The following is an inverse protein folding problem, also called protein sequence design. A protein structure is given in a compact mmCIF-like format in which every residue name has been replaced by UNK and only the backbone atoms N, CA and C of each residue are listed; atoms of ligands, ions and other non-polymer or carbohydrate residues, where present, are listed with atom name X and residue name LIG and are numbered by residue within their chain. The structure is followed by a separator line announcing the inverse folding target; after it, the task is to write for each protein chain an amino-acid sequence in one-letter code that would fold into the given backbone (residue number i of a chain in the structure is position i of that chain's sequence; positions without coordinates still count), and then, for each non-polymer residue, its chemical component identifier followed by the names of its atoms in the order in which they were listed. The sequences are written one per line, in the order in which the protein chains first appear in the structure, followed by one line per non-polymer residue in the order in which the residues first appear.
data_IF_863866332555
#
_entry.id   IF_863866332555
#
_cell.length_a   1.000
_cell.length_b   1.000
_cell.length_c   1.000
_cell.angle_alpha   90.00
_cell.angle_beta   90.00
_cell.angle_gamma   90.00
#
_symmetry.space_group_name_H-M   'P 1'
#
loop_
_entity.id
_entity.type
_entity.pdbx_description
1 polymer ?
#
# COMPACT_ATOMS: atom_id res chain seq x y z
N UNK A 1 -23.95 -4.22 -15.83
CA UNK A 1 -23.39 -5.71 -15.24
C UNK A 1 -23.63 -5.96 -14.00
N UNK A 2 -23.04 -6.28 -12.67
CA UNK A 2 -23.66 -6.86 -11.36
C UNK A 2 -22.12 -6.10 -10.88
N UNK A 3 -21.78 -5.43 -10.11
CA UNK A 3 -20.81 -5.53 -8.81
C UNK A 3 -20.61 -5.26 -7.44
N UNK A 4 -19.56 -5.92 -6.95
CA UNK A 4 -19.32 -5.81 -5.48
C UNK A 4 -17.99 -4.91 -5.52
N UNK A 5 -18.01 -4.95 -3.63
CA UNK A 5 -16.73 -4.18 -3.19
C UNK A 5 -15.55 -5.35 -3.50
N UNK A 6 -14.18 -4.82 -4.57
CA UNK A 6 -13.27 -5.88 -4.27
C UNK A 6 -12.75 -6.32 -2.56
N UNK A 7 -12.76 -7.18 -2.47
CA UNK A 7 -11.90 -7.30 -0.77
C UNK A 7 -10.63 -8.01 -0.70
N UNK A 8 -9.29 -6.37 -0.07
CA UNK A 8 -8.08 -6.26 -0.30
C UNK A 8 -7.73 -7.77 1.27
N UNK A 9 -8.06 -7.62 2.09
CA UNK A 9 -8.44 -8.15 3.23
C UNK A 9 -9.04 -8.57 4.32
N UNK A 10 -9.74 -10.26 3.54
CA UNK A 10 -11.33 -10.59 4.15
C UNK A 10 -10.88 -11.20 5.43
N UNK A 11 -11.81 -10.62 6.52
CA UNK A 11 -11.56 -11.36 7.98
C UNK A 11 -11.66 -12.40 7.76
N UNK A 12 -12.20 -13.81 6.93
CA UNK A 12 -12.08 -15.31 7.06
C UNK A 12 -10.60 -15.68 6.75
N UNK A 13 -9.37 -14.88 6.19
CA UNK A 13 -8.33 -15.18 6.12
C UNK A 13 -7.36 -14.51 6.58
N UNK A 14 -7.99 -13.88 7.81
CA UNK A 14 -7.11 -13.83 9.35
C UNK A 14 -6.80 -15.41 10.33
N UNK A 15 -5.48 -15.05 10.96
CA UNK A 15 -5.42 -16.31 11.65
C UNK A 15 -5.39 -15.53 13.26
N UNK A 16 -6.09 -16.25 13.66
CA UNK A 16 -5.96 -16.25 15.50
C UNK A 16 -4.61 -16.84 15.93
N UNK A 17 -4.56 -16.14 16.95
CA UNK A 17 -3.13 -16.42 17.59
C UNK A 17 -3.20 -17.91 18.61
N UNK A 18 -4.44 -18.43 18.82
CA UNK A 18 -4.50 -19.60 19.00
C UNK A 18 -5.67 -20.73 18.69
N UNK A 19 -5.66 -21.82 18.20
CA UNK A 19 -6.79 -22.75 17.85
C UNK A 19 -7.67 -22.49 18.70
N UNK A 20 -7.85 -22.13 20.33
CA UNK A 20 -8.87 -21.75 21.29
C UNK A 20 -9.75 -21.13 20.63
N UNK A 21 -9.34 -19.91 19.94
CA UNK A 21 -10.02 -18.78 19.43
C UNK A 21 -11.35 -19.67 18.91
N UNK A 22 -11.34 -20.20 18.02
CA UNK A 22 -12.16 -21.59 17.55
C UNK A 22 -12.46 -20.13 15.80
N UNK A 23 -13.36 -20.20 15.04
CA UNK A 23 -13.70 -19.88 14.33
C UNK A 23 -14.89 -18.95 14.10
N UNK A 24 -15.39 -18.51 15.13
CA UNK A 24 -16.64 -17.92 14.93
C UNK A 24 -16.41 -16.26 14.61
N UNK A 25 -15.20 -15.89 14.07
CA UNK A 25 -14.76 -15.05 13.21
C UNK A 25 -14.87 -14.60 11.82
N UNK A 26 -14.90 -15.91 10.82
CA UNK A 26 -15.41 -16.33 10.10
C UNK A 26 -16.93 -15.52 9.62
N UNK A 27 -16.93 -14.41 9.36
CA UNK A 27 -18.60 -14.08 9.57
C UNK A 27 -19.04 -14.29 8.09
N UNK A 28 -18.37 -14.24 7.46
CA UNK A 28 -18.77 -13.74 5.81
C UNK A 28 -19.57 -14.59 5.12
N UNK A 29 -21.01 -14.15 4.32
CA UNK A 29 -21.81 -14.77 4.06
C UNK A 29 -22.73 -15.89 5.03
N UNK A 30 -21.97 -15.53 6.26
CA UNK A 30 -23.31 -16.52 7.72
C UNK A 30 -24.18 -15.38 8.23
N UNK A 31 -25.03 -15.97 9.05
CA UNK A 31 -25.68 -15.47 9.70
C UNK A 31 -25.22 -15.66 11.35
N UNK A 32 -25.53 -14.24 12.10
CA UNK A 32 -24.93 -14.22 13.24
C UNK A 32 -26.10 -13.84 14.57
N UNK A 33 -26.08 -14.45 15.34
CA UNK A 33 -27.13 -13.70 16.64
C UNK A 33 -26.26 -12.76 17.26
N UNK A 34 -27.16 -11.10 17.45
CA UNK A 34 -26.33 -10.53 18.55
C UNK A 34 -26.43 -9.50 19.27
N UNK A 35 -26.85 -9.96 20.38
CA UNK A 35 -27.48 -9.62 21.26
C UNK A 35 -26.75 -9.33 22.80
N UNK A 36 -27.55 -9.14 24.06
CA UNK A 36 -26.47 -9.37 25.06
C UNK A 36 -25.74 -10.52 25.76
N UNK A 37 -26.44 -11.73 25.20
CA UNK A 37 -25.78 -12.78 25.80
C UNK A 37 -24.88 -14.00 24.28
N UNK A 38 -24.93 -13.20 22.84
CA UNK A 38 -24.04 -13.44 22.02
C UNK A 38 -23.64 -12.34 21.34
N UNK A 39 -22.10 -12.90 21.44
CA UNK A 39 -20.99 -11.81 21.13
C UNK A 39 -20.90 -12.09 19.39
N UNK A 40 -20.69 -11.08 18.26
CA UNK A 40 -19.40 -11.43 17.24
C UNK A 40 -18.31 -11.94 17.37
N UNK A 41 -17.77 -12.22 16.64
CA UNK A 41 -16.58 -12.81 16.78
C UNK A 41 -15.71 -13.46 18.01
N UNK A 42 -15.86 -13.55 19.05
CA UNK A 42 -16.16 -14.26 20.16
C UNK A 42 -16.21 -13.51 21.25
N UNK A 43 -16.99 -14.43 22.45
CA UNK A 43 -17.33 -13.37 23.52
C UNK A 43 -15.82 -13.26 24.61
N UNK A 44 -15.04 -13.72 23.77
CA UNK A 44 -13.55 -13.36 24.47
C UNK A 44 -13.31 -11.49 24.84
N UNK A 45 -12.95 -11.87 26.16
CA UNK A 45 -12.53 -10.30 26.93
C UNK A 45 -11.45 -10.56 27.44
N UNK A 46 -10.50 -11.75 27.33
CA UNK A 46 -8.90 -11.57 27.43
C UNK A 46 -8.00 -13.13 26.74
N UNK A 47 -6.72 -12.44 26.62
CA UNK A 47 -6.11 -13.62 25.89
C UNK A 47 -5.64 -14.84 26.10
N UNK A 48 -6.69 -15.39 27.23
CA UNK A 48 -6.21 -16.70 27.53
C UNK A 48 -6.53 -17.49 26.14
N UNK A 49 -7.59 -17.78 25.63
CA UNK A 49 -8.22 -18.24 24.55
C UNK A 49 -7.69 -17.45 23.07
N UNK A 50 -6.74 -16.91 23.40
CA UNK A 50 -6.14 -16.26 21.89
C UNK A 50 -7.38 -15.54 21.49
N UNK A 51 -6.97 -14.29 20.17
CA UNK A 51 -7.58 -13.18 19.65
C UNK A 51 -7.07 -13.61 18.04
N UNK A 52 -8.30 -12.65 17.52
CA UNK A 52 -8.15 -12.42 15.92
C UNK A 52 -6.34 -11.77 15.68
N UNK A 53 -5.78 -12.38 14.98
CA UNK A 53 -4.67 -11.04 15.23
C UNK A 53 -4.46 -10.35 13.73
N UNK A 54 -4.49 -9.18 13.92
CA UNK A 54 -4.12 -8.49 12.52
C UNK A 54 -2.69 -8.34 11.92
N UNK A 55 -3.08 -9.30 10.58
CA UNK A 55 -1.80 -8.60 9.45
C UNK A 55 -1.36 -7.97 9.07
N UNK A 56 -1.56 -6.74 9.20
CA UNK A 56 -1.78 -5.58 8.64
C UNK A 56 -1.91 -4.40 9.47
N UNK A 57 -1.88 -3.21 9.25
CA UNK A 57 -2.33 -1.92 10.46
C UNK A 57 -3.43 -1.23 9.46
N UNK A 58 -5.01 -1.78 10.06
CA UNK A 58 -5.86 -1.93 9.59
C UNK A 58 -6.31 -0.56 9.93
N UNK A 59 -7.34 0.14 9.63
CA UNK A 59 -7.84 0.97 10.17
C UNK A 59 -9.84 1.13 10.23
N UNK A 60 -10.01 0.14 9.85
CA UNK A 60 -11.30 -0.06 9.70
C UNK A 60 -11.61 -1.76 9.89
N UNK A 61 -12.97 -2.44 9.97
CA UNK A 61 -13.43 -3.69 10.45
C UNK A 61 -14.31 -2.81 9.37
N UNK A 62 -14.80 -3.43 8.05
CA UNK A 62 -16.41 -3.60 7.78
C UNK A 62 -16.99 -4.85 7.41
N UNK A 63 -17.85 -4.67 8.25
CA UNK A 63 -19.37 -5.67 8.30
C UNK A 63 -20.83 -5.31 7.51
N UNK A 64 -20.43 -6.05 6.26
CA UNK A 64 -21.49 -5.49 5.28
C UNK A 64 -22.88 -6.66 5.55
N UNK A 65 -23.83 -5.67 6.10
CA UNK A 65 -24.97 -6.66 6.41
C UNK A 65 -25.87 -6.58 5.58
N UNK A 66 -26.07 -7.48 4.67
CA UNK A 66 -27.00 -7.78 3.62
C UNK A 66 -28.08 -8.11 4.57
N UNK A 67 -28.19 -8.51 5.56
CA UNK A 67 -29.46 -8.61 5.73
C UNK A 67 -29.79 -9.04 7.05
N UNK A 68 -31.21 -7.95 7.71
CA UNK A 68 -31.15 -8.48 9.55
C UNK A 68 -32.68 -8.75 9.76
N UNK A 69 -32.88 -9.15 10.54
CA UNK A 69 -34.35 -9.77 11.38
C UNK A 69 -34.08 -8.85 13.05
N UNK A 70 -34.98 -8.53 13.52
CA UNK A 70 -35.00 -8.11 15.16
C UNK A 70 -36.12 -8.59 15.65
N UNK A 71 -36.58 -9.09 16.90
CA UNK A 71 -37.98 -9.07 17.86
C UNK A 71 -38.45 -7.78 18.03
N UNK A 72 -37.26 -7.14 18.33
CA UNK A 72 -37.40 -5.07 18.90
C UNK A 72 -37.14 -3.94 18.07
N UNK A 73 -35.96 -3.38 18.40
CA UNK A 73 -35.54 -1.85 17.84
C UNK A 73 -34.48 -2.75 16.97
N UNK A 74 -34.14 -2.15 15.80
CA UNK A 74 -32.97 -2.40 14.75
C UNK A 74 -31.61 -2.19 15.33
N UNK A 75 -31.49 -1.82 16.49
CA UNK A 75 -30.42 -1.18 17.45
C UNK A 75 -29.74 -1.89 18.15
N UNK A 76 -27.97 -1.93 18.05
CA UNK A 76 -27.44 -2.34 19.29
C UNK A 76 -27.34 -1.47 20.17
N UNK A 77 -26.84 -1.53 21.35
CA UNK A 77 -26.30 -0.35 22.64
C UNK A 77 -25.25 -1.15 23.56
N UNK A 78 -24.19 -0.05 23.39
CA UNK A 78 -23.29 -0.35 24.52
C UNK A 78 -22.06 -1.11 23.57
N UNK A 79 -22.34 -1.36 22.31
CA UNK A 79 -21.61 -1.48 21.26
C UNK A 79 -20.24 -2.12 21.06
N UNK A 80 -19.37 -2.75 22.14
CA UNK A 80 -17.72 -2.67 22.61
C UNK A 80 -17.12 -3.86 22.17
N UNK A 81 -16.13 -3.30 21.33
CA UNK A 81 -14.87 -3.80 21.01
C UNK A 81 -13.73 -4.79 22.24
N UNK A 82 -13.69 -5.61 21.91
CA UNK A 82 -12.38 -6.14 22.56
C UNK A 82 -11.29 -6.11 21.78
N UNK A 83 -9.81 -5.66 21.73
CA UNK A 83 -8.93 -5.66 21.30
C UNK A 83 -7.65 -5.64 21.69
N UNK A 84 -6.59 -5.90 21.24
CA UNK A 84 -5.00 -6.14 21.53
C UNK A 84 -4.51 -4.52 21.06
N UNK A 85 -4.10 -3.44 22.11
CA UNK A 85 -3.34 -2.50 21.71
C UNK A 85 -2.05 -2.96 21.18
N UNK A 86 -1.08 -1.98 20.30
CA UNK A 86 0.12 -2.18 19.92
C UNK A 86 0.86 -2.44 21.24
N UNK A 87 0.91 -2.01 22.66
CA UNK A 87 1.91 -2.89 23.36
C UNK A 87 1.67 -4.13 23.85
N UNK A 88 0.11 -4.78 23.44
CA UNK A 88 0.26 -6.21 24.28
C UNK A 88 -0.73 -6.02 25.22
N UNK A 89 -1.27 -5.36 25.80
CA UNK A 89 -2.43 -4.53 26.75
C UNK A 89 -3.53 -4.55 26.22
N UNK A 90 -4.57 -5.76 26.79
CA UNK A 90 -6.11 -5.78 26.58
C UNK A 90 -6.92 -4.23 26.62
N UNK A 91 -7.43 -3.90 25.53
CA UNK A 91 -8.44 -2.90 25.99
C UNK A 91 -9.60 -2.67 25.16
N UNK A 92 -10.74 -2.34 25.93
CA UNK A 92 -11.77 -2.20 25.23
C UNK A 92 -12.12 -0.90 24.72
N UNK A 93 -13.36 -0.46 23.51
CA UNK A 93 -13.60 0.88 23.12
C UNK A 93 -15.59 0.71 23.58
N UNK A 94 -16.10 1.44 23.77
CA UNK A 94 -17.55 1.03 23.38
C UNK A 94 -18.49 2.85 22.35
N UNK A 95 -18.61 2.22 21.55
CA UNK A 95 -18.83 2.68 19.88
C UNK A 95 -20.70 3.20 20.18
N UNK A 96 -20.64 2.76 21.05
CA UNK A 96 -22.31 3.52 21.75
C UNK A 96 -23.35 2.48 21.53
N UNK A 97 -24.83 3.18 20.60
CA UNK A 97 -25.44 2.97 20.03
C UNK A 97 -25.08 2.59 18.44
N UNK A 98 -25.51 1.53 17.32
CA UNK A 98 -25.40 1.46 16.22
C UNK A 98 -26.93 1.43 15.61
N UNK A 99 -27.57 2.11 14.89
CA UNK A 99 -28.54 1.61 14.44
C UNK A 99 -28.69 1.03 12.80
N UNK A 100 -29.11 0.38 12.67
CA UNK A 100 -29.37 -0.46 11.24
C UNK A 100 -30.27 0.00 10.68
N UNK A 101 -30.07 -0.06 9.25
CA UNK A 101 -31.29 0.12 8.00
C UNK A 101 -32.23 -0.85 8.48
N UNK A 102 -33.63 -1.14 8.80
CA UNK A 102 -33.99 -2.56 8.21
C UNK A 102 -34.29 -3.40 7.04
N UNK A 103 -34.18 -2.52 6.05
CA UNK A 103 -34.06 -2.67 4.95
C UNK A 103 -32.60 -3.90 4.29
N UNK A 104 -31.57 -3.92 5.64
CA UNK A 104 -30.60 -4.47 5.34
C UNK A 104 -29.46 -3.56 3.89
N UNK A 105 -28.58 -4.38 3.36
CA UNK A 105 -27.62 -3.52 2.11
C UNK A 105 -27.00 -2.67 3.05
N UNK A 106 -26.61 -2.24 4.40
CA UNK A 106 -25.59 -1.58 4.65
C UNK A 106 -24.40 -1.53 5.35
N UNK A 107 -23.02 -0.98 5.30
CA UNK A 107 -21.82 -1.46 6.02
C UNK A 107 -22.22 -0.63 7.35
N UNK A 108 -21.83 -1.41 7.89
CA UNK A 108 -21.34 -1.43 9.40
C UNK A 108 -19.74 -1.42 9.64
N UNK A 109 -19.36 -0.76 10.03
CA UNK A 109 -18.01 0.05 10.05
C UNK A 109 -17.63 0.07 11.49
N UNK A 110 -16.51 -0.25 11.61
CA UNK A 110 -16.19 -0.21 13.30
C UNK A 110 -14.40 0.52 12.78
N UNK A 111 -14.29 1.57 13.32
CA UNK A 111 -13.26 2.52 13.42
C UNK A 111 -11.92 1.73 14.44
N UNK A 112 -10.94 1.18 13.71
CA UNK A 112 -9.71 0.97 14.49
C UNK A 112 -8.76 1.47 14.45
N UNK A 113 -8.76 3.08 13.72
CA UNK A 113 -8.12 3.77 13.58
C UNK A 113 -7.47 4.11 14.91
N UNK A 114 -6.20 4.93 15.12
CA UNK A 114 -5.43 5.63 16.07
C UNK A 114 -5.72 7.31 16.35
N UNK A 115 -7.39 7.29 16.00
CA UNK A 115 -7.87 8.80 15.83
C UNK A 115 -8.86 7.99 17.07
N UNK A 116 -9.25 6.87 17.31
CA UNK A 116 -10.25 5.96 17.84
C UNK A 116 -9.21 5.38 18.74
N UNK A 117 -8.62 4.33 18.32
CA UNK A 117 -7.90 3.38 19.37
C UNK A 117 -6.66 4.12 19.23
N UNK A 118 -6.18 4.97 19.70
CA UNK A 118 -5.32 5.85 20.30
C UNK A 118 -3.92 5.20 20.77
N UNK A 119 -3.76 4.20 21.18
CA UNK A 119 -2.99 3.37 21.57
C UNK A 119 -2.54 1.91 20.07
N UNK A 120 -3.26 2.12 19.36
CA UNK A 120 -2.92 1.23 18.37
C UNK A 120 -3.94 0.07 18.41
N UNK A 121 -4.41 -1.09 17.65
CA UNK A 121 -4.94 -2.21 17.57
C UNK A 121 -4.23 -3.28 16.89
N UNK A 122 -4.14 -4.24 17.32
CA UNK A 122 -3.09 -5.22 16.93
C UNK A 122 -3.79 -6.70 16.62
N UNK A 123 -4.85 -6.93 17.42
CA UNK A 123 -5.79 -7.91 17.11
C UNK A 123 -7.53 -7.68 17.69
N UNK A 124 -8.42 -8.62 17.74
CA UNK A 124 -9.44 -8.09 18.21
C UNK A 124 -9.80 -9.54 18.86
N UNK A 125 -10.60 -9.63 20.27
CA UNK A 125 -10.83 -10.77 20.85
C UNK A 125 -12.41 -10.54 20.73
N UNK A 126 -13.28 -9.88 20.31
CA UNK A 126 -14.79 -10.21 20.68
C UNK A 126 -15.42 -8.60 20.37
N UNK A 127 -16.65 -8.64 19.79
CA UNK A 127 -16.98 -7.50 19.48
C UNK A 127 -18.85 -7.89 20.21
N UNK A 128 -19.03 -7.11 21.51
CA UNK A 128 -20.59 -6.96 22.55
C UNK A 128 -21.59 -6.31 22.66
N UNK A 129 -22.66 -7.06 22.52
CA UNK A 129 -24.13 -6.06 22.58
C UNK A 129 -24.70 -5.82 23.95
N UNK A 130 -24.92 -4.70 24.36
CA UNK A 130 -24.90 -4.15 26.07
C UNK A 130 -26.87 -4.23 25.70
N UNK A 131 -27.56 -4.60 24.71
CA UNK A 131 -28.60 -4.61 24.31
C UNK A 131 -29.66 -5.39 25.10
N UNK A 132 -30.30 -5.83 26.24
CA UNK A 132 -30.96 -6.85 26.42
C UNK A 132 -31.97 -7.14 25.89
N UNK A 133 -32.82 -6.01 25.11
CA UNK A 133 -34.09 -6.24 24.32
C UNK A 133 -34.74 -6.77 23.30
N UNK A 134 -33.23 -6.32 22.41
CA UNK A 134 -32.86 -6.13 21.03
C UNK A 134 -32.25 -7.58 20.77
N UNK A 135 -33.21 -8.86 19.95
CA UNK A 135 -31.76 -9.63 19.49
C UNK A 135 -31.76 -9.53 17.85
N UNK A 136 -30.80 -8.74 17.62
CA UNK A 136 -30.40 -9.13 16.62
C UNK A 136 -30.07 -10.11 15.94
N UNK A 137 -30.60 -10.80 14.22
CA UNK A 137 -30.19 -11.68 13.60
C UNK A 137 -29.61 -11.97 12.67
N UNK A 138 -28.35 -10.97 11.96
CA UNK A 138 -27.54 -10.49 11.00
C UNK A 138 -27.51 -11.36 10.33
N UNK A 139 -27.64 -11.18 9.07
CA UNK A 139 -26.65 -12.30 7.84
C UNK A 139 -25.93 -10.96 7.24
N UNK A 140 -24.35 -11.37 7.21
CA UNK A 140 -23.59 -10.61 6.45
C UNK A 140 -23.54 -11.28 5.36
N UNK A 141 -22.59 -9.67 4.26
CA UNK A 141 -22.10 -10.26 3.38
C UNK A 141 -20.52 -10.77 3.34
N UNK A 142 -19.67 -9.82 2.17
CA UNK A 142 -18.72 -9.70 2.58
C UNK A 142 -18.26 -9.05 4.18
N UNK A 143 -17.42 -9.63 4.83
CA UNK A 143 -16.71 -8.59 6.20
C UNK A 143 -15.44 -9.08 5.72
N UNK A 144 -14.55 -7.48 6.32
CA UNK A 144 -13.48 -7.11 5.58
C UNK A 144 -12.59 -6.47 6.37
N UNK A 145 -11.45 -6.07 6.15
CA UNK A 145 -10.66 -5.03 6.45
C UNK A 145 -9.84 -3.65 6.04
N UNK A 146 -9.74 -2.68 6.40
CA UNK A 146 -9.41 -1.92 5.08
C UNK A 146 -8.19 -0.84 5.99
N UNK A 147 -7.05 -0.81 5.34
CA UNK A 147 -5.95 -0.47 5.79
C UNK A 147 -5.93 1.63 5.53
N UNK A 148 -6.93 2.16 4.49
CA UNK A 148 -7.15 3.34 4.70
C UNK A 148 -8.54 3.33 3.83
N UNK A 149 -8.53 4.57 2.83
CA UNK A 149 -10.08 4.53 2.49
C UNK A 149 -9.73 3.48 1.16
N UNK A 150 -8.89 2.65 0.58
CA UNK A 150 -8.95 2.49 -0.18
C UNK A 150 -10.10 1.55 -1.02
N UNK A 151 -10.57 1.33 -2.52
CA UNK A 151 -11.60 1.33 -2.70
C UNK A 151 -11.26 0.04 -3.74
N UNK A 152 -11.99 -0.69 -4.11
CA UNK A 152 -11.88 -1.49 -5.74
C UNK A 152 -13.84 -1.97 -5.56
N UNK A 153 -13.96 -2.62 -6.96
CA UNK A 153 -14.79 -3.53 -7.79
C UNK A 153 -14.78 -4.25 -8.17
N UNK A 154 -15.38 -5.38 -8.05
CA UNK A 154 -15.83 -6.73 -8.98
C UNK A 154 -16.58 -6.92 -9.91
N UNK A 155 -16.76 -7.15 -10.87
CA UNK A 155 -17.95 -7.21 -11.73
C UNK A 155 -18.06 -8.31 -12.74
N UNK A 156 -19.22 -8.80 -12.69
CA UNK A 156 -19.71 -10.34 -13.31
C UNK A 156 -20.74 -9.30 -14.15
N UNK A 157 -21.29 -10.35 -15.65
CA UNK A 157 -21.95 -10.58 -16.79
C UNK A 157 -20.89 -9.55 -17.92
N UNK A 158 -22.17 -9.01 -18.85
CA UNK A 158 -21.43 -8.34 -19.85
C UNK A 158 -21.26 -7.06 -19.48
N UNK A 159 -19.91 -6.96 -20.06
CA UNK A 159 -19.48 -5.40 -20.17
C UNK A 159 -20.30 -4.39 -20.35
N UNK A 160 -20.24 -3.46 -19.87
CA UNK A 160 -21.37 -2.08 -19.99
C UNK A 160 -20.07 -0.76 -19.73
N UNK A 161 -19.94 -0.10 -20.47
CA UNK A 161 -19.03 1.22 -20.16
C UNK A 161 -19.91 2.20 -19.70
N UNK A 162 -20.99 2.57 -18.84
CA UNK A 162 -22.02 3.53 -18.95
C UNK A 162 -22.55 2.71 -17.22
N UNK A 163 -22.16 1.70 -16.79
CA UNK A 163 -22.32 1.33 -15.50
C UNK A 163 -21.80 2.13 -14.23
N UNK A 164 -22.84 2.33 -13.61
CA UNK A 164 -22.93 3.47 -12.54
C UNK A 164 -21.39 3.47 -11.66
N UNK A 165 -21.27 2.21 -11.34
CA UNK A 165 -20.24 1.52 -9.98
C UNK A 165 -18.96 1.30 -11.24
N UNK A 166 -18.95 1.30 -11.95
CA UNK A 166 -17.81 1.38 -12.96
C UNK A 166 -17.48 2.92 -12.77
N UNK A 167 -18.10 3.57 -13.67
CA UNK A 167 -17.86 5.39 -13.28
C UNK A 167 -17.36 5.71 -12.39
N UNK A 168 -18.16 5.42 -11.37
CA UNK A 168 -17.84 5.86 -9.46
C UNK A 168 -16.44 5.72 -9.59
N UNK A 169 -16.47 4.41 -9.49
CA UNK A 169 -14.84 3.79 -9.21
C UNK A 169 -13.35 4.53 -10.01
N UNK A 170 -13.96 4.80 -11.06
CA UNK A 170 -13.05 5.35 -12.55
C UNK A 170 -12.80 7.14 -11.76
N UNK A 171 -13.98 7.45 -11.48
CA UNK A 171 -14.16 8.96 -10.84
C UNK A 171 -13.34 9.27 -9.27
N UNK A 172 -13.17 8.19 -8.91
CA UNK A 172 -12.63 7.91 -7.08
C UNK A 172 -11.32 8.10 -7.14
N UNK A 173 -10.60 8.96 -7.01
CA UNK A 173 -8.84 8.61 -6.36
C UNK A 173 -8.68 7.54 -5.64
N UNK A 174 -9.36 7.45 -4.72
CA UNK A 174 -9.58 5.77 -3.67
C UNK A 174 -9.52 4.88 -4.11
N UNK A 175 -9.73 4.71 -5.30
CA UNK A 175 -10.38 3.07 -6.21
C UNK A 175 -8.87 3.06 -6.65
N UNK A 176 -8.46 1.69 -6.02
CA UNK A 176 -7.11 1.21 -6.53
C UNK A 176 -7.61 -0.09 -7.42
N UNK A 177 -8.16 -0.84 -7.61
CA UNK A 177 -8.78 -2.02 -8.52
C UNK A 177 -9.64 -1.99 -9.26
N UNK A 178 -10.04 -2.22 -10.29
CA UNK A 178 -11.21 -2.89 -10.95
C UNK A 178 -11.13 -4.51 -11.78
N UNK A 179 -12.11 -5.06 -11.20
CA UNK A 179 -11.67 -7.10 -11.42
C UNK A 179 -12.65 -7.18 -12.21
N UNK A 180 -12.64 -7.72 -13.25
CA UNK A 180 -13.40 -7.47 -14.74
C UNK A 180 -12.87 -9.26 -14.96
N UNK A 181 -12.18 -10.12 -14.22
CA UNK A 181 -12.24 -11.91 -14.39
C UNK A 181 -13.09 -12.47 -14.79
N UNK A 182 -14.34 -12.15 -14.12
CA UNK A 182 -15.85 -12.87 -14.42
C UNK A 182 -16.21 -12.22 -15.71
N UNK A 183 -16.12 -10.88 -16.12
CA UNK A 183 -16.46 -10.28 -17.12
C UNK A 183 -16.58 -10.71 -18.63
N UNK A 184 -18.05 -11.21 -19.37
CA UNK A 184 -17.64 -11.37 -20.64
C UNK A 184 -17.72 -9.68 -21.48
N UNK A 185 -17.39 -9.88 -22.54
CA UNK A 185 -17.28 -9.09 -23.80
C UNK A 185 -16.57 -8.22 -23.56
N UNK A 186 -15.87 -8.00 -22.89
CA UNK A 186 -14.46 -7.06 -22.52
C UNK A 186 -13.74 -6.22 -24.04
N UNK A 187 -13.75 -4.75 -24.28
CA UNK A 187 -13.12 -4.41 -25.21
C UNK A 187 -12.16 -4.51 -25.40
N UNK A 188 -11.16 -4.50 -26.27
CA UNK A 188 -10.05 -4.49 -26.54
C UNK A 188 -9.46 -2.97 -26.69
N UNK A 189 -9.98 -2.24 -27.21
CA UNK A 189 -9.29 -0.44 -27.07
C UNK A 189 -10.24 0.21 -25.80
N UNK A 190 -10.31 -0.66 -25.17
CA UNK A 190 -10.79 0.51 -23.70
C UNK A 190 -9.38 0.92 -22.79
N UNK A 191 -9.24 2.00 -22.62
CA UNK A 191 -8.28 2.70 -21.91
C UNK A 191 -8.46 3.57 -20.83
N UNK A 192 -8.63 2.34 -19.37
CA UNK A 192 -9.51 2.84 -18.12
C UNK A 192 -8.61 3.65 -17.40
N UNK A 193 -7.32 3.38 -17.54
CA UNK A 193 -6.35 4.46 -17.06
C UNK A 193 -5.99 5.73 -17.41
N UNK A 194 -6.42 5.62 -18.97
CA UNK A 194 -6.52 7.10 -19.49
C UNK A 194 -7.87 8.36 -18.56
N UNK A 195 -9.16 7.35 -18.35
CA UNK A 195 -10.13 8.35 -17.63
C UNK A 195 -10.29 8.09 -16.32
N UNK A 196 -9.34 7.11 -15.80
CA UNK A 196 -9.75 7.33 -14.17
C UNK A 196 -9.21 8.76 -13.37
N UNK A 197 -9.26 8.91 -12.56
CA UNK A 197 -9.22 9.59 -11.69
C UNK A 197 -7.35 9.25 -10.99
N UNK A 198 -7.40 7.96 -10.29
CA UNK A 198 -6.36 7.36 -10.18
C UNK A 198 -5.56 6.59 -11.05
N UNK A 199 -4.07 6.94 -11.47
CA UNK A 199 -3.20 7.05 -12.71
C UNK A 199 -2.65 5.27 -12.38
N UNK A 200 -2.62 4.97 -11.14
CA UNK A 200 -1.95 3.68 -10.31
C UNK A 200 -3.46 2.54 -10.46
N UNK A 201 -4.46 3.06 -11.02
CA UNK A 201 -5.47 1.99 -10.64
C UNK A 201 -5.00 0.55 -11.66
N UNK A 202 -5.07 -0.50 -10.91
CA UNK A 202 -4.84 -1.63 -11.82
C UNK A 202 -6.54 -2.44 -12.34
N UNK A 203 -6.44 -3.12 -13.66
CA UNK A 203 -7.89 -3.21 -13.90
C UNK A 203 -7.25 -5.19 -14.36
N UNK A 204 -7.90 -5.89 -13.78
CA UNK A 204 -7.82 -7.43 -13.87
C UNK A 204 -8.69 -8.00 -14.82
N UNK A 205 -8.43 -8.92 -15.66
CA UNK A 205 -9.42 -9.44 -16.83
C UNK A 205 -8.83 -10.81 -16.42
N UNK A 206 -10.06 -11.20 -17.77
CA UNK A 206 -9.72 -12.98 -17.78
C UNK A 206 -8.47 -13.44 -18.72
N UNK A 207 -7.86 -14.65 -18.45
CA UNK A 207 -6.42 -15.06 -19.29
C UNK A 207 -7.10 -14.67 -20.75
N UNK A 208 -6.06 -14.49 -21.62
CA UNK A 208 -6.70 -13.96 -22.87
C UNK A 208 -7.04 -13.37 -23.42
N UNK A 209 -7.62 -12.01 -22.77
CA UNK A 209 -8.37 -10.99 -23.08
C UNK A 209 -7.32 -10.16 -24.14
N UNK A 210 -7.42 -9.59 -24.96
CA UNK A 210 -7.21 -8.74 -26.18
C UNK A 210 -6.66 -7.73 -25.93
N UNK A 211 -7.03 -6.92 -24.41
CA UNK A 211 -6.74 -5.26 -24.36
C UNK A 211 -5.66 -5.44 -23.34
N UNK A 212 -4.63 -4.93 -23.79
CA UNK A 212 -2.95 -4.77 -23.72
C UNK A 212 -3.03 -2.92 -23.17
N UNK A 213 -3.74 -2.34 -22.81
CA UNK A 213 -3.32 -0.99 -22.39
C UNK A 213 -2.82 -0.80 -20.75
N UNK A 214 -1.73 -0.27 -20.50
CA UNK A 214 -1.37 0.38 -19.43
C UNK A 214 -2.09 -0.27 -18.18
N UNK A 215 -1.48 -0.57 -17.11
CA UNK A 215 -2.10 -1.37 -15.87
C UNK A 215 -3.34 -2.47 -16.28
N UNK A 216 -3.40 -2.78 -17.57
CA UNK A 216 -4.09 -4.28 -17.38
C UNK A 216 -3.37 -5.74 -16.98
N UNK A 217 -3.59 -6.19 -16.20
CA UNK A 217 -3.35 -7.62 -15.96
C UNK A 217 -4.08 -8.27 -16.33
N UNK A 218 -4.00 -9.53 -17.30
CA UNK A 218 -4.72 -10.62 -18.22
C UNK A 218 -3.79 -11.77 -17.44
N UNK A 219 -4.58 -12.23 -16.78
CA UNK A 219 -4.20 -13.48 -16.03
C UNK A 219 -3.58 -13.38 -14.71
N UNK A 220 -2.26 -13.16 -15.30
CA UNK A 220 -1.30 -12.91 -13.87
C UNK A 220 -0.64 -12.05 -13.94
N UNK A 221 -0.04 -11.70 -15.84
CA UNK A 221 0.70 -11.26 -16.09
C UNK A 221 0.19 -9.70 -16.60
N UNK A 222 0.70 -8.72 -16.77
CA UNK A 222 0.68 -6.92 -16.67
C UNK A 222 2.12 -6.71 -18.20
N UNK A 223 1.51 -6.01 -19.06
CA UNK A 223 2.23 -5.86 -20.12
C UNK A 223 3.31 -4.49 -20.05
N UNK A 224 2.05 -4.02 -19.56
CA UNK A 224 3.19 -2.34 -19.07
C UNK A 224 2.40 -1.91 -17.78
N UNK A 225 2.68 -1.84 -16.52
CA UNK A 225 2.20 -0.90 -15.30
C UNK A 225 3.12 0.27 -15.62
N UNK A 226 2.14 1.55 -15.21
CA UNK A 226 2.59 3.16 -15.43
C UNK A 226 1.88 3.34 -13.99
N UNK A 227 2.69 3.56 -13.27
CA UNK A 227 2.53 4.28 -12.17
C UNK A 227 2.77 5.49 -11.89
N UNK A 228 2.52 6.73 -11.19
CA UNK A 228 2.96 7.88 -11.03
C UNK A 228 2.93 8.67 -9.21
N UNK A 229 3.59 9.19 -8.79
CA UNK A 229 3.51 9.81 -7.30
C UNK A 229 2.72 10.78 -7.62
N UNK A 230 2.05 11.71 -8.53
CA UNK A 230 1.96 12.76 -8.58
C UNK A 230 -0.35 11.77 -8.44
N UNK A 231 -0.36 10.57 -8.07
CA UNK A 231 -1.94 10.24 -8.41
C UNK A 231 -1.89 9.25 -6.77
N UNK A 232 -2.98 8.25 -7.16
CA UNK A 232 -3.91 8.22 -6.18
C UNK A 232 -3.02 6.68 -5.30
N UNK A 233 -3.72 6.09 -4.80
CA UNK A 233 -3.07 5.02 -3.82
C UNK A 233 -2.75 3.77 -4.70
N UNK A 234 -1.84 2.85 -4.31
CA UNK A 234 -2.03 1.66 -4.94
C UNK A 234 -2.12 0.34 -3.71
N UNK A 235 -3.27 -0.62 -3.63
CA UNK A 235 -3.06 -1.98 -3.56
C UNK A 235 -3.86 -2.62 -3.85
N UNK A 236 -3.53 -3.73 -4.05
CA UNK A 236 -3.44 -5.15 -4.71
C UNK A 236 -4.03 -6.13 -4.24
N UNK A 237 -5.00 -6.57 -4.36
CA UNK A 237 -5.67 -8.00 -3.66
C UNK A 237 -5.11 -9.04 -4.07
N UNK A 238 -4.34 -9.23 -4.92
CA UNK A 238 -3.42 -10.45 -5.88
C UNK A 238 -2.12 -9.97 -6.52
N UNK A 239 -1.40 -10.27 -6.45
CA UNK A 239 -0.12 -10.51 -6.94
C UNK A 239 0.11 -10.52 -8.54
N UNK A 240 0.78 -10.14 -9.51
CA UNK A 240 0.88 -10.56 -10.76
C UNK A 240 2.48 -9.91 -11.36
N UNK A 241 2.51 -10.64 -12.32
CA UNK A 241 4.22 -10.52 -13.03
C UNK A 241 3.84 -9.05 -14.04
N UNK A 242 4.44 -8.10 -13.92
CA UNK A 242 4.96 -6.87 -15.56
C UNK A 242 6.11 -7.29 -15.64
N UNK A 243 5.59 -7.25 -17.35
CA UNK A 243 6.98 -7.39 -17.89
C UNK A 243 7.39 -6.34 -18.30
N UNK A 244 7.43 -5.42 -18.16
CA UNK A 244 7.73 -3.77 -18.06
C UNK A 244 6.39 -2.64 -16.58
N UNK A 245 7.60 -2.10 -15.95
CA UNK A 245 6.87 -1.18 -15.41
C UNK A 245 7.46 0.26 -15.35
N UNK A 246 6.92 1.09 -14.88
CA UNK A 246 7.43 2.70 -14.73
C UNK A 246 6.84 3.40 -13.70
N UNK A 247 7.33 4.15 -13.22
CA UNK A 247 6.89 5.17 -11.74
C UNK A 247 7.81 6.50 -12.19
N UNK A 248 7.02 7.38 -12.39
CA UNK A 248 7.52 8.52 -12.35
C UNK A 248 6.83 9.66 -11.25
N UNK A 249 7.94 10.74 -11.21
CA UNK A 249 8.05 10.88 -9.45
C UNK A 249 8.58 12.07 -9.64
N UNK A 250 8.35 13.45 -8.77
CA UNK A 250 9.29 14.86 -8.78
C UNK A 250 9.88 14.99 -7.88
N UNK A 251 10.61 15.01 -7.56
CA UNK A 251 12.03 14.73 -6.18
C UNK A 251 12.42 16.73 -6.04
N UNK A 252 12.76 17.05 -5.10
CA UNK A 252 13.07 18.17 -4.18
C UNK A 252 14.00 18.03 -3.35
N UNK A 253 14.56 17.96 -3.74
CA UNK A 253 16.30 17.59 -2.76
C UNK A 253 16.44 16.74 -2.38
N UNK A 254 15.43 15.38 -1.62
CA UNK A 254 15.22 14.40 -0.74
C UNK A 254 14.33 13.75 -1.22
N UNK A 255 14.21 12.65 -1.08
CA UNK A 255 12.42 11.96 -1.19
C UNK A 255 12.94 10.47 -0.57
N UNK A 256 12.12 10.04 0.40
CA UNK A 256 12.16 8.56 0.78
C UNK A 256 11.15 7.74 -0.53
N UNK A 257 11.42 7.02 -0.88
CA UNK A 257 10.89 6.02 -2.28
C UNK A 257 10.83 4.73 -1.90
N UNK A 258 9.45 3.94 -1.98
CA UNK A 258 9.44 2.75 -2.07
C UNK A 258 8.77 2.05 -3.39
N UNK A 259 9.10 1.61 -3.99
CA UNK A 259 8.38 0.78 -5.35
C UNK A 259 8.04 -0.82 -5.32
N UNK A 260 6.92 -0.66 -5.67
CA UNK A 260 6.11 -1.98 -5.56
C UNK A 260 6.93 -3.01 -6.24
N UNK A 261 7.83 -2.69 -7.09
CA UNK A 261 8.42 -3.55 -8.17
C UNK A 261 9.71 -3.32 -7.64
N UNK A 262 10.93 -4.15 -8.47
CA UNK A 262 12.35 -3.92 -9.24
C UNK A 262 12.28 -3.01 -10.05
N UNK A 263 13.38 -2.25 -9.61
CA UNK A 263 13.41 -1.12 -10.58
C UNK A 263 15.25 -0.30 -10.93
N UNK A 264 15.51 0.13 -11.85
CA UNK A 264 16.85 0.68 -11.85
C UNK A 264 16.57 2.21 -11.66
N UNK A 265 18.06 2.46 -10.98
CA UNK A 265 17.97 3.68 -10.54
C UNK A 265 18.40 4.63 -11.57
N UNK A 266 17.64 5.72 -11.80
CA UNK A 266 17.64 7.00 -13.19
C UNK A 266 18.91 7.35 -12.52
N UNK A 267 19.87 7.85 -13.86
CA UNK A 267 20.91 9.17 -14.07
C UNK A 267 20.75 10.43 -13.28
N UNK A 268 21.71 10.92 -12.95
CA UNK A 268 21.13 12.14 -11.94
C UNK A 268 20.70 12.08 -10.75
N UNK A 269 20.52 10.79 -9.99
CA UNK A 269 20.33 10.45 -8.69
C UNK A 269 21.58 10.09 -7.74
N UNK A 270 21.07 9.89 -6.25
CA UNK A 270 22.42 8.92 -5.66
C UNK A 270 21.03 8.58 -4.85
N UNK A 271 21.19 7.52 -4.20
CA UNK A 271 20.26 7.02 -3.29
C UNK A 271 20.87 6.34 -2.01
N UNK A 272 20.64 6.12 -1.20
CA UNK A 272 21.24 5.41 0.21
C UNK A 272 19.89 4.23 0.30
N UNK A 273 20.22 3.16 1.11
CA UNK A 273 19.74 2.47 2.12
C UNK A 273 19.55 3.23 3.63
N UNK A 274 17.89 2.88 4.11
CA UNK A 274 18.11 3.39 5.19
C UNK A 274 17.95 2.19 6.96
N UNK A 275 18.34 2.26 7.65
CA UNK A 275 18.31 1.53 8.96
C UNK A 275 18.32 2.64 10.11
N UNK A 276 17.19 2.62 10.37
CA UNK A 276 16.88 3.44 11.70
C UNK A 276 16.82 3.13 13.07
N UNK A 277 17.50 3.58 13.84
CA UNK A 277 17.99 3.54 15.14
C UNK A 277 17.06 4.49 16.27
N UNK A 278 16.61 4.44 17.24
CA UNK A 278 16.40 5.11 18.40
C UNK A 278 17.10 6.32 18.36
N UNK A 279 18.41 7.01 17.68
CA UNK A 279 19.31 7.97 18.07
C UNK A 279 19.25 8.30 16.45
N UNK A 280 19.20 7.81 15.57
CA UNK A 280 19.61 8.18 14.39
C UNK A 280 18.91 7.49 12.75
N UNK A 281 18.94 8.08 11.91
CA UNK A 281 18.67 7.28 10.59
C UNK A 281 19.93 6.69 9.69
N UNK A 282 21.02 5.45 9.87
CA UNK A 282 21.62 5.52 8.86
C UNK A 282 21.60 5.19 7.73
N UNK A 283 21.94 6.65 7.03
CA UNK A 283 22.58 6.23 5.55
C UNK A 283 23.22 5.64 4.89
N UNK A 284 23.33 4.33 3.82
CA UNK A 284 24.85 4.60 3.71
C UNK A 284 24.34 4.33 2.13
N UNK A 285 25.25 4.35 0.97
CA UNK A 285 25.23 4.66 -0.67
C UNK A 285 24.91 3.39 -1.62
N UNK A 286 24.27 3.81 -2.16
CA UNK A 286 23.05 2.34 -2.35
C UNK A 286 24.38 1.95 -3.60
N UNK A 287 24.85 1.25 -4.03
CA UNK A 287 25.57 0.65 -4.81
C UNK A 287 25.48 -0.60 -5.68
N UNK A 288 23.94 -1.00 -5.62
CA UNK A 288 23.50 -2.10 -6.50
C UNK A 288 22.80 -1.49 -8.21
N UNK A 289 22.59 -2.34 -9.32
CA UNK A 289 22.08 -1.92 -10.58
C UNK A 289 20.90 -1.66 -10.00
N UNK A 290 19.70 -1.97 -9.80
CA UNK A 290 18.53 -2.03 -9.24
C UNK A 290 18.23 -1.83 -7.56
N UNK A 291 17.51 -0.97 -7.40
CA UNK A 291 16.35 -0.51 -6.28
C UNK A 291 15.47 -2.70 -6.10
N UNK A 292 15.53 -2.95 -5.03
CA UNK A 292 14.56 -3.78 -4.75
C UNK A 292 13.45 -3.05 -4.52
N UNK A 293 12.20 -3.98 -4.78
CA UNK A 293 10.80 -4.41 -4.40
C UNK A 293 10.81 -3.44 -2.97
N UNK A 294 10.12 -2.64 -2.48
CA UNK A 294 9.53 -2.98 -1.50
C UNK A 294 10.48 -2.43 -0.25
N UNK A 295 11.47 -2.11 -0.30
CA UNK A 295 12.70 -1.57 0.13
C UNK A 295 12.89 -0.18 0.42
N UNK A 296 12.66 0.79 0.84
CA UNK A 296 12.89 2.23 1.50
C UNK A 296 13.98 2.38 1.28
N UNK A 297 14.37 3.72 0.39
CA UNK A 297 15.43 4.07 -0.03
C UNK A 297 15.15 5.58 0.05
N UNK A 298 16.34 6.70 0.46
CA UNK A 298 16.64 7.52 0.32
C UNK A 298 17.27 8.41 -0.71
N UNK A 299 16.49 9.06 -1.97
CA UNK A 299 16.98 9.57 -3.44
C UNK A 299 17.08 11.34 -3.11
N UNK A 300 18.55 11.38 -3.46
CA UNK A 300 19.13 12.67 -3.18
C UNK A 300 18.91 13.14 -4.70
N UNK A 301 18.26 13.99 -4.94
CA UNK A 301 18.58 14.98 -6.36
C UNK A 301 17.07 15.98 -7.16
N UNK A 302 16.92 16.57 -7.52
CA UNK A 302 15.90 17.09 -7.85
C UNK A 302 15.76 17.18 -8.97
N UNK A 303 14.06 17.72 -9.56
CA UNK A 303 13.68 16.94 -10.63
C UNK A 303 12.64 16.17 -11.10
N UNK A 304 12.34 15.61 -12.48
CA UNK A 304 11.09 14.95 -12.35
C UNK A 304 12.23 13.66 -13.51
N UNK A 305 11.72 12.21 -12.67
CA UNK A 305 12.21 11.09 -13.25
C UNK A 305 11.23 10.03 -13.11
N UNK A 306 11.76 9.08 -14.22
CA UNK A 306 10.46 7.46 -13.62
C UNK A 306 11.43 6.85 -13.93
N UNK A 307 11.42 5.77 -12.92
CA UNK A 307 12.25 4.95 -13.13
C UNK A 307 11.05 3.34 -13.42
N UNK A 308 12.21 2.55 -14.64
CA UNK A 308 11.91 1.72 -15.28
C UNK A 308 12.13 0.01 -14.39
N UNK A 309 10.93 -0.93 -14.68
CA UNK A 309 11.38 -2.09 -13.57
C UNK A 309 10.58 -3.20 -14.43
N UNK A 310 10.96 -4.21 -14.25
CA UNK A 310 9.79 -5.39 -14.45
C UNK A 310 9.75 -6.74 -12.94
N UNK A 311 9.09 -7.86 -13.59
CA UNK A 311 9.03 -8.51 -12.41
C UNK A 311 7.94 -8.49 -11.54
N UNK A 312 7.89 -9.28 -10.58
CA UNK A 312 6.66 -9.39 -9.53
C UNK A 312 6.02 -8.03 -8.63
N UNK A 313 5.05 -7.98 -8.95
CA UNK A 313 4.33 -6.54 -8.63
C UNK A 313 3.46 -7.03 -7.28
N UNK A 314 3.73 -6.97 -6.14
CA UNK A 314 2.40 -6.81 -5.21
C UNK A 314 2.69 -5.83 -3.79
N UNK A 315 1.78 -5.74 -2.99
CA UNK A 315 1.42 -4.97 -2.01
C UNK A 315 1.50 -5.74 -0.57
N UNK A 316 2.47 -6.54 -0.06
CA UNK A 316 2.74 -7.11 0.64
C UNK A 316 2.13 -6.73 2.45
N UNK A 317 1.65 -7.25 2.87
CA UNK A 317 0.76 -6.72 4.44
C UNK A 317 2.28 -6.26 5.63
N UNK A 318 1.90 -5.47 6.25
CA UNK A 318 3.09 -5.15 7.47
C UNK A 318 3.88 -5.26 7.18
N UNK A 319 4.31 -4.27 5.62
CA UNK A 319 6.22 -4.92 5.88
C UNK A 319 6.75 -3.55 7.07
N UNK A 320 7.66 -4.51 7.61
CA UNK A 320 8.73 -3.90 8.22
C UNK A 320 10.51 -3.76 7.59
N UNK A 321 11.03 -3.12 6.87
CA UNK A 321 12.28 -2.64 6.81
C UNK A 321 12.99 -1.82 6.97
N UNK A 322 14.05 -2.29 7.69
CA UNK A 322 14.86 -1.84 8.64
C UNK A 322 14.16 -0.56 10.01
N UNK A 323 13.24 -1.22 10.18
CA UNK A 323 12.20 -0.08 11.32
C UNK A 323 11.23 0.73 10.41
N UNK A 324 11.71 0.75 9.39
CA UNK A 324 10.68 2.07 7.95
C UNK A 324 9.62 0.88 7.37
N UNK A 325 8.37 1.54 7.49
CA UNK A 325 7.10 0.75 7.03
C UNK A 325 6.76 1.70 5.45
N UNK A 326 6.40 0.80 4.16
CA UNK A 326 6.72 1.31 2.95
C UNK A 326 4.77 2.00 2.74
N UNK A 327 4.98 2.28 2.16
CA UNK A 327 3.31 3.00 2.08
C UNK A 327 2.67 3.22 0.34
N UNK A 328 1.85 2.30 0.25
CA UNK A 328 1.25 2.09 -0.68
C UNK A 328 0.12 3.19 -1.31
N UNK A 329 -0.75 3.40 -0.21
CA UNK A 329 -2.03 3.95 0.33
C UNK A 329 -1.26 5.76 0.61
N UNK A 330 -2.64 6.64 0.58
CA UNK A 330 -2.26 7.67 1.06
C UNK A 330 -2.70 7.39 2.68
N UNK A 331 -1.83 8.20 3.61
CA UNK A 331 -1.80 7.62 5.04
C UNK A 331 -1.48 8.60 6.00
N UNK A 332 -2.31 8.68 6.75
CA UNK A 332 -2.15 9.17 7.90
C UNK A 332 -1.50 9.39 9.43
N UNK A 333 -0.16 9.87 9.05
CA UNK A 333 0.84 9.23 10.21
C UNK A 333 0.28 9.82 11.36
N UNK A 334 0.63 8.60 12.18
CA UNK A 334 -0.16 8.89 14.25
C UNK A 334 1.07 9.40 14.71
N UNK A 335 0.48 10.05 15.57
CA UNK A 335 1.74 11.01 16.70
C UNK A 335 2.69 9.79 17.38
N UNK A 336 3.75 10.52 17.24
CA UNK A 336 4.95 9.58 17.26
C UNK A 336 5.72 8.50 16.53
N UNK A 337 5.22 8.68 15.41
CA UNK A 337 5.80 7.97 14.17
C UNK A 337 6.83 9.18 13.95
N UNK A 338 7.53 8.89 12.52
CA UNK A 338 8.90 9.87 12.12
C UNK A 338 8.64 9.87 10.63
N UNK A 339 8.76 10.94 10.03
CA UNK A 339 8.64 10.76 8.51
C UNK A 339 10.06 12.05 7.89
N UNK A 340 10.14 11.80 7.07
CA UNK A 340 11.17 12.66 6.57
C UNK A 340 10.72 13.86 6.09
N UNK A 341 11.26 15.29 6.63
CA UNK A 341 10.45 16.13 6.32
C UNK A 341 12.18 17.24 6.40
N UNK A 342 12.05 18.45 5.99
CA UNK A 342 13.43 19.62 5.67
C UNK A 342 13.41 20.32 6.80
N UNK A 343 13.98 20.41 8.18
CA UNK A 343 14.12 21.13 9.10
C UNK A 343 15.61 22.21 9.27
N UNK A 344 14.80 23.39 9.22
CA UNK A 344 16.04 24.29 8.85
C UNK A 344 17.20 24.18 7.59
N UNK A 345 16.93 23.47 6.36
CA UNK A 345 17.36 23.24 5.67
C UNK A 345 18.05 21.84 5.28
N UNK A 346 17.71 21.09 6.43
CA UNK A 346 18.54 20.17 6.56
C UNK A 346 17.62 18.47 6.56
N UNK A 347 17.70 17.52 5.74
CA UNK A 347 16.28 16.53 5.97
C UNK A 347 16.92 15.66 7.19
N UNK A 348 15.96 15.37 7.73
CA UNK A 348 15.73 14.50 9.26
C UNK A 348 14.04 13.77 9.27
N UNK A 349 14.15 12.70 9.55
CA UNK A 349 12.99 12.20 10.12
C UNK A 349 12.84 12.80 11.27
N UNK A 350 11.28 13.43 11.17
CA UNK A 350 10.63 14.53 11.97
C UNK A 350 9.57 13.63 12.96
N UNK A 351 9.78 13.72 14.10
CA UNK A 351 8.92 12.97 14.79
C UNK A 351 7.33 13.62 14.88
N UNK A 352 6.18 12.67 14.43
CA UNK A 352 4.76 13.64 14.73
C UNK A 352 4.27 13.88 15.92
N UNK A 353 3.76 15.34 16.28
CA UNK A 353 3.40 15.68 17.10
C UNK A 353 1.65 15.55 16.82
N UNK A 354 1.22 15.79 17.91
CA UNK A 354 -0.51 15.81 18.08
C UNK A 354 -0.74 17.12 17.71
N UNK A 355 -2.16 17.12 16.76
CA UNK A 355 -2.68 17.67 15.59
C UNK A 355 -1.99 18.54 14.69
N UNK A 356 -0.56 17.81 14.45
CA UNK A 356 -0.17 18.13 13.23
C UNK A 356 0.10 17.13 12.44
N UNK A 357 -0.73 16.64 12.56
CA UNK A 357 -0.50 14.51 12.01
C UNK A 357 -0.20 14.84 10.31
N UNK A 358 0.84 14.24 9.66
CA UNK A 358 1.23 14.55 8.22
C UNK A 358 0.49 13.46 7.11
N UNK A 359 -0.01 13.56 6.24
CA UNK A 359 -0.66 12.86 5.44
C UNK A 359 0.59 12.69 4.76
N UNK A 360 1.24 11.39 4.34
CA UNK A 360 1.99 11.02 3.40
C UNK A 360 1.39 10.28 2.35
N UNK A 361 2.14 10.84 1.43
CA UNK A 361 2.11 10.34 0.06
C UNK A 361 1.94 9.00 -0.22
N UNK A 362 1.19 8.43 -1.26
CA UNK A 362 1.95 6.97 -1.91
C UNK A 362 3.61 6.65 -1.96
N UNK A 363 3.70 5.65 -2.31
CA UNK A 363 5.01 5.44 -2.87
C UNK A 363 6.62 5.91 -1.72
N UNK A 364 5.99 6.26 -0.92
CA UNK A 364 7.04 6.48 0.40
C UNK A 364 7.36 5.85 1.40
N UNK A 365 8.33 5.76 2.73
CA UNK A 365 8.26 5.59 3.50
C UNK A 365 7.91 5.85 5.30
N UNK A 366 8.09 5.67 6.45
CA UNK A 366 8.05 6.33 7.13
C UNK A 366 8.40 5.06 8.74
N UNK A 367 8.72 5.76 10.04
CA UNK A 367 8.93 4.58 10.88
C UNK A 367 7.34 4.89 11.57
N UNK A 368 7.52 3.68 11.60
CA UNK A 368 5.72 3.86 12.55
C UNK A 368 5.76 4.11 13.77
N UNK A 369 4.94 4.75 15.08
CA UNK A 369 5.12 4.59 16.23
C UNK A 369 5.35 3.09 16.62
N UNK A 370 5.96 2.79 17.47
CA UNK A 370 6.16 1.90 18.12
C UNK A 370 7.26 0.75 17.58
N UNK A 371 7.93 1.03 16.37
CA UNK A 371 9.48 0.98 16.21
C UNK A 371 10.31 0.58 16.54
N UNK A 372 10.22 1.89 16.96
CA UNK A 372 11.52 2.62 18.27
C UNK A 372 11.23 2.95 19.33
N UNK A 373 12.01 2.69 20.66
CA UNK A 373 11.90 2.86 21.58
C UNK A 373 12.75 4.49 22.21
N UNK A 374 11.65 5.70 21.27
CA UNK A 374 12.75 7.00 21.31
C UNK A 374 11.59 7.99 21.72
N UNK A 375 11.68 8.84 21.76
CA UNK A 375 11.26 10.15 22.35
C UNK A 375 11.52 11.68 21.35
N UNK A 376 12.60 11.41 20.88
CA UNK A 376 13.68 12.40 20.66
C UNK A 376 12.55 13.25 19.50
N UNK A 377 12.51 14.42 19.31
CA UNK A 377 11.78 15.40 18.11
C UNK A 377 12.29 15.21 16.96
N UNK A 378 13.57 14.63 16.43
CA UNK A 378 14.40 14.38 15.21
C UNK A 378 14.76 12.95 15.27
N UNK A 379 14.96 12.25 14.47
CA UNK A 379 16.02 11.42 14.27
C UNK A 379 16.88 12.02 12.90
N UNK A 380 18.51 12.48 13.22
CA UNK A 380 19.08 13.19 11.77
C UNK A 380 19.67 12.05 11.11
N UNK A 381 20.00 12.42 9.87
CA UNK A 381 20.51 11.27 8.87
C UNK A 381 21.86 11.22 9.06
N UNK A 382 22.62 10.23 9.15
CA UNK A 382 23.94 9.94 9.41
C UNK A 382 24.68 9.20 8.10
N UNK A 383 25.48 9.68 7.51
CA UNK A 383 26.55 8.47 6.38
C UNK A 383 25.96 9.19 5.17
N UNK A 384 24.84 10.63 4.90
CA UNK A 384 25.16 11.18 3.66
C UNK A 384 26.68 11.85 3.42
N UNK A 385 26.88 11.55 2.37
CA UNK A 385 28.08 12.52 1.44
C UNK A 385 27.70 13.87 1.06
N UNK A 386 28.48 14.70 1.90
CA UNK A 386 28.45 15.95 1.01
C UNK A 386 29.48 16.48 -0.22
N UNK A 387 28.68 15.71 -1.50
CA UNK A 387 29.40 15.80 -2.83
C UNK A 387 29.01 15.14 -3.66
N UNK A 388 28.72 16.09 -4.55
CA UNK A 388 28.33 15.15 -5.94
C UNK A 388 29.07 14.29 -7.00
N UNK A 389 30.13 14.22 -6.01
CA UNK A 389 30.99 13.20 -6.57
C UNK A 389 31.24 11.61 -7.21
N UNK A 390 29.68 11.50 -6.70
CA UNK A 390 29.16 9.95 -6.97
C UNK A 390 27.87 9.98 -7.84
N UNK A 391 27.58 11.53 -8.72
CA UNK A 391 26.18 11.27 -9.73
C UNK A 391 26.77 9.71 -10.70
N UNK A 392 26.31 8.71 -10.52
CA UNK A 392 26.25 8.02 -11.39
C UNK A 392 26.10 7.94 -12.92
N UNK A 393 27.23 8.51 -13.43
CA UNK A 393 27.06 7.90 -14.56
C UNK A 393 27.32 7.03 -15.22
N UNK A 394 26.20 6.66 -15.72
CA UNK A 394 26.12 5.25 -16.44
C UNK A 394 27.58 4.18 -17.14
N UNK A 395 27.96 4.07 -16.24
CA UNK A 395 29.61 3.60 -16.95
C UNK A 395 30.04 4.52 -17.63
N UNK A 396 31.29 4.98 -17.02
CA UNK A 396 32.20 4.99 -18.06
C UNK A 396 32.35 3.43 -18.76
N UNK A 397 32.43 3.43 -19.92
CA UNK A 397 32.47 2.03 -20.64
C UNK A 397 33.55 1.50 -19.97
N UNK A 398 34.03 0.82 -19.14
CA UNK A 398 35.09 0.00 -19.33
C UNK A 398 35.35 -0.50 -20.58
N UNK A 399 35.67 0.73 -21.44
CA UNK A 399 36.38 0.40 -22.94
C UNK A 399 37.46 -0.62 -22.42
N UNK A 400 37.76 -1.54 -23.85
CA UNK A 400 38.88 -2.07 -24.49
C UNK A 400 39.88 -1.49 -24.23
N UNK A 401 40.08 0.32 -24.18
CA UNK A 401 41.36 0.78 -24.35
C UNK A 401 41.68 0.81 -25.77
N UNK A 402 40.99 0.78 -26.83
CA UNK A 402 41.45 0.39 -27.53
C UNK A 402 40.92 1.72 -28.57
N UNK A 403 41.44 1.42 -29.74
CA UNK A 403 41.02 2.80 -30.97
C UNK A 403 40.35 2.28 -31.67
N UNK A 404 38.82 2.85 -32.62
CA UNK A 404 38.30 2.21 -33.68
C UNK A 404 38.54 3.92 -34.10
N UNK A 405 38.42 3.45 -35.71
CA UNK A 405 37.90 4.46 -36.79
C UNK A 405 36.61 4.97 -36.82
N UNK A 406 36.29 5.92 -37.65
CA UNK A 406 34.92 6.31 -37.86
C UNK A 406 33.89 5.31 -38.06
N UNK A 407 34.82 4.35 -38.68
CA UNK A 407 33.74 3.16 -39.32
C UNK A 407 33.24 1.89 -38.46
N UNK A 408 34.02 2.22 -37.20
CA UNK A 408 34.47 1.20 -36.33
C UNK A 408 35.18 -0.02 -36.18
N UNK A 409 36.14 -0.02 -37.07
CA UNK A 409 37.26 -0.24 -37.33
C UNK A 409 38.55 -0.76 -36.52
N UNK A 410 38.97 -1.31 -36.16
CA UNK A 410 40.05 -1.16 -34.51
C UNK A 410 41.26 -0.76 -35.24
N UNK A 411 42.10 0.17 -34.80
CA UNK A 411 43.33 1.07 -35.17
C UNK A 411 44.29 0.12 -33.84
N UNK A 412 45.41 -0.55 -34.16
CA UNK A 412 46.37 -0.46 -33.11
C UNK A 412 47.46 1.07 -32.96
N UNK A 413 47.68 1.42 -33.99
CA UNK A 413 48.16 2.83 -33.89
C UNK A 413 47.55 4.01 -34.22
N UNK A 414 47.07 4.98 -33.58
CA UNK A 414 46.35 5.95 -34.13
C UNK A 414 47.61 7.15 -34.50
N UNK A 415 47.35 7.80 -35.73
CA UNK A 415 47.36 8.53 -36.43
C UNK A 415 47.10 9.60 -36.42
N UNK A 416 47.92 11.10 -36.89
CA UNK A 416 46.86 12.05 -36.76
C UNK A 416 45.81 12.18 -37.48
N UNK A 417 44.53 12.37 -36.87
CA UNK A 417 43.42 12.33 -36.96
C UNK A 417 42.08 11.96 -35.87
N UNK A 418 41.09 11.44 -36.46
CA UNK A 418 39.84 11.62 -35.15
C UNK A 418 39.37 9.69 -35.60
N UNK A 419 39.39 9.39 -33.58
CA UNK A 419 39.52 7.82 -33.53
C UNK A 419 38.21 7.93 -32.30
N UNK A 420 37.47 6.97 -32.10
CA UNK A 420 36.86 6.33 -31.61
C UNK A 420 37.49 5.48 -29.98
N UNK A 421 37.56 5.86 -29.07
CA UNK A 421 37.70 5.17 -27.49
C UNK A 421 36.73 5.43 -26.46
N UNK A 422 36.57 4.54 -25.75
CA UNK A 422 36.07 3.98 -24.71
C UNK A 422 33.93 4.70 -25.10
N UNK A 423 33.90 4.69 -26.60
CA UNK A 423 32.74 5.11 -27.06
C UNK A 423 32.67 6.90 -27.19
N UNK A 424 33.82 7.78 -27.02
CA UNK A 424 34.01 9.15 -27.37
C UNK A 424 35.27 9.12 -28.08
N UNK A 425 34.70 10.22 -28.49
CA UNK A 425 35.47 11.17 -30.16
C UNK A 425 37.08 11.45 -29.32
N UNK A 426 37.99 11.02 -29.82
CA UNK A 426 39.38 11.56 -29.66
C UNK A 426 40.30 12.25 -31.09
N UNK A 427 40.97 12.93 -30.32
CA UNK A 427 42.11 14.16 -31.45
C UNK A 427 43.33 13.50 -31.41
N UNK A 428 44.29 13.11 -32.26
CA UNK A 428 45.56 12.82 -32.24
C UNK A 428 45.56 13.90 -33.37
N UNK A 429 47.10 14.82 -32.98
CA UNK A 429 47.33 15.96 -33.34
C UNK A 429 48.85 15.26 -33.76
#
# INVERSE_FOLDING_TARGET
MSSKPAIFSPIDQQTPSSTTFGTGYKLSGKTATFDHSNSLISANTTTTNGYLRLDDTYTKLVLHVKSLTTAATFTSANTTLYYLNAGGAVRSYNYGTVTYNPSGNQDWTIDLSRNVLTEGCTGILGITNGNWTSVLRITFGDVYFLKGDEKGRTFTGIYSGGDSDLLDCLEDPSCTVLDFTNTDSLPATENWQAVAANKNMVYYLPSGSANQHPNVVNGTTCNNLVLSGESGGFMLPTAFSATAASYSHTINDYAVLTLPFKAALPEGLVAYTLSASPTAVTCSPFTGDSLPAHTPVLIQGSGSFTYHGAGTVSTPKNQKINNLNPVYLTTKAAVGSYFLSMTNGTPVFQRVASGTEPTLSPFTAFIQVGNLTTSAASLPLEGLVTGLDQVRQRGENAGDGRYYDLFGRRVEHPRKGIYIRNGQKVVFQ
#
